data_IF_714888211679
#
_entry.id   IF_714888211679
#
_cell.length_a   1.000
_cell.length_b   1.000
_cell.length_c   1.000
_cell.angle_alpha   90.00
_cell.angle_beta   90.00
_cell.angle_gamma   90.00
#
_symmetry.space_group_name_H-M   'P 1'
#
loop_
_entity.id
_entity.type
_entity.pdbx_description
1 polymer ?
#
# COMPACT_ATOMS: atom_id res chain seq x y z
N UNK A 1 13.06 4.97 -22.96
CA UNK A 1 11.88 5.70 -22.52
C UNK A 1 11.39 4.90 -21.41
N UNK A 2 11.48 4.22 -20.73
CA UNK A 2 10.71 4.03 -18.84
C UNK A 2 11.82 4.37 -18.08
N UNK A 3 12.12 5.04 -18.01
CA UNK A 3 13.50 5.34 -16.74
C UNK A 3 12.43 5.80 -15.68
N UNK A 4 11.47 6.65 -15.85
CA UNK A 4 10.45 6.95 -14.67
C UNK A 4 9.97 5.80 -13.93
N UNK A 5 9.59 4.36 -14.92
CA UNK A 5 9.15 3.35 -14.44
C UNK A 5 10.05 2.81 -13.35
N UNK A 6 11.35 2.62 -13.70
CA UNK A 6 12.35 2.23 -12.48
C UNK A 6 12.20 3.09 -11.60
N UNK A 7 11.51 4.64 -11.00
CA UNK A 7 11.65 4.90 -9.91
C UNK A 7 10.74 4.99 -9.33
N UNK A 8 9.32 4.10 -9.86
CA UNK A 8 8.30 3.94 -9.44
C UNK A 8 8.41 2.34 -9.04
N UNK A 9 9.62 1.43 -9.67
CA UNK A 9 9.88 0.16 -8.52
C UNK A 9 10.58 0.50 -8.07
N UNK A 10 11.29 1.28 -7.61
CA UNK A 10 12.33 1.68 -6.88
C UNK A 10 11.66 2.32 -5.35
N UNK A 11 10.39 2.82 -5.87
CA UNK A 11 9.16 3.13 -4.76
C UNK A 11 9.08 1.91 -3.84
N UNK A 12 8.81 1.56 -4.23
CA UNK A 12 8.44 0.17 -3.61
C UNK A 12 9.96 -0.61 -2.31
N UNK A 13 10.86 -0.45 -2.38
CA UNK A 13 11.98 -0.07 -1.68
C UNK A 13 11.87 0.59 -0.56
N UNK A 14 11.02 1.83 -0.83
CA UNK A 14 10.71 2.74 0.56
C UNK A 14 9.84 1.91 1.68
N UNK A 15 8.79 1.23 1.43
CA UNK A 15 7.99 0.61 1.82
C UNK A 15 9.07 -0.45 2.75
N UNK A 16 9.99 -1.52 1.92
CA UNK A 16 10.98 -2.27 2.80
C UNK A 16 12.14 -1.61 3.56
N UNK A 17 11.89 -0.50 3.51
CA UNK A 17 12.86 0.44 4.69
C UNK A 17 11.93 0.82 5.98
N UNK A 18 10.45 1.06 5.44
CA UNK A 18 9.69 1.30 6.84
C UNK A 18 9.62 -0.46 7.67
N UNK A 19 9.45 -1.15 6.80
CA UNK A 19 9.55 -2.66 7.55
C UNK A 19 10.55 -3.15 8.31
N UNK A 20 11.81 -2.78 7.52
CA UNK A 20 12.51 -2.77 8.44
C UNK A 20 13.13 -2.26 9.54
N UNK A 21 13.16 -0.90 9.30
CA UNK A 21 12.81 0.65 10.45
C UNK A 21 12.15 -0.09 11.74
N UNK A 22 10.64 -0.63 10.96
CA UNK A 22 9.60 -0.87 12.14
C UNK A 22 9.97 -2.25 12.81
N UNK A 23 10.92 -3.48 12.33
CA UNK A 23 11.40 -4.20 12.70
C UNK A 23 12.82 -4.06 14.05
N UNK A 24 13.58 -3.44 13.88
CA UNK A 24 14.38 -2.53 14.55
C UNK A 24 13.93 -2.10 15.79
N UNK A 25 12.72 -1.22 15.83
CA UNK A 25 12.31 -0.18 16.40
C UNK A 25 11.33 -1.21 17.27
N UNK A 26 10.66 -2.28 17.12
CA UNK A 26 9.95 -2.86 17.91
C UNK A 26 11.21 -3.89 18.71
N UNK A 27 12.56 -4.18 17.99
CA UNK A 27 13.22 -5.50 18.75
C UNK A 27 13.85 -4.42 19.38
N UNK A 28 13.84 -3.20 19.81
CA UNK A 28 14.47 -2.11 20.81
C UNK A 28 13.61 -1.36 21.67
N UNK A 29 12.55 -1.80 21.58
CA UNK A 29 11.16 -1.20 22.32
C UNK A 29 11.40 -0.76 23.68
N UNK A 30 11.90 -1.30 24.21
CA UNK A 30 12.22 -1.34 26.18
C UNK A 30 12.73 0.33 25.96
N UNK A 31 13.60 0.69 24.81
CA UNK A 31 14.62 1.88 24.98
C UNK A 31 14.22 3.06 23.86
N UNK A 32 12.68 2.57 23.24
CA UNK A 32 12.23 3.61 22.10
C UNK A 32 10.79 4.44 22.87
N UNK A 33 11.11 5.80 22.65
CA UNK A 33 10.03 6.42 23.35
C UNK A 33 8.47 5.70 22.47
N UNK A 34 7.39 5.44 23.27
CA UNK A 34 6.17 5.09 22.41
C UNK A 34 5.51 5.95 21.00
N UNK A 35 6.11 7.26 21.15
CA UNK A 35 5.72 8.31 20.09
C UNK A 35 6.50 8.17 19.20
N UNK A 36 7.61 7.56 18.92
CA UNK A 36 8.25 6.70 17.11
C UNK A 36 7.89 5.42 17.16
N UNK A 37 7.31 4.89 17.91
CA UNK A 37 6.80 3.25 17.61
C UNK A 37 5.49 3.52 16.62
N UNK A 38 4.84 4.88 17.64
CA UNK A 38 3.26 5.16 16.48
C UNK A 38 3.80 6.26 15.26
N UNK A 39 4.71 7.03 15.39
CA UNK A 39 4.89 7.66 14.12
C UNK A 39 5.31 6.68 12.92
N UNK A 40 6.85 5.73 13.19
CA UNK A 40 6.75 4.21 12.42
C UNK A 40 5.96 3.70 11.94
N UNK A 41 4.64 3.69 12.37
CA UNK A 41 3.36 2.84 12.15
C UNK A 41 2.57 3.35 10.95
N UNK A 42 2.23 4.78 11.35
CA UNK A 42 1.75 5.59 10.82
C UNK A 42 2.56 5.97 9.69
N UNK A 43 3.83 6.76 9.15
CA UNK A 43 4.86 6.49 8.11
C UNK A 43 4.24 5.28 7.32
N UNK A 44 4.63 3.88 8.07
CA UNK A 44 4.68 2.68 7.03
C UNK A 44 3.29 2.71 6.36
N UNK A 45 2.26 2.56 6.90
CA UNK A 45 0.96 2.16 6.87
C UNK A 45 0.72 3.63 5.79
N UNK A 46 1.01 5.14 6.02
CA UNK A 46 0.92 5.89 4.64
C UNK A 46 1.63 5.77 3.31
N UNK A 47 3.00 5.02 3.60
CA UNK A 47 3.37 5.07 2.48
C UNK A 47 2.87 3.87 1.67
N UNK A 48 2.50 2.62 2.25
CA UNK A 48 1.50 1.70 2.29
C UNK A 48 0.69 2.10 1.09
N UNK A 49 -0.26 2.63 1.64
CA UNK A 49 -1.21 3.18 1.51
C UNK A 49 -0.43 4.22 0.02
N UNK A 50 0.04 5.30 -0.14
CA UNK A 50 0.63 5.71 -1.34
C UNK A 50 1.24 4.88 -2.40
N UNK A 51 1.78 4.23 -2.10
CA UNK A 51 2.73 3.90 -3.31
C UNK A 51 1.57 2.26 -4.05
N UNK A 52 0.98 1.49 -2.97
CA UNK A 52 0.26 0.28 -3.51
C UNK A 52 -0.63 0.96 -4.00
N UNK A 53 -1.65 1.62 -3.26
CA UNK A 53 -3.11 2.03 -4.02
C UNK A 53 -3.58 3.37 -4.79
N UNK A 54 -2.03 4.21 -4.63
CA UNK A 54 -2.10 5.42 -5.79
C UNK A 54 -1.42 5.24 -6.99
N UNK A 55 -0.01 5.31 -6.42
CA UNK A 55 1.14 4.71 -7.11
C UNK A 55 0.73 3.74 -8.47
N UNK A 56 1.00 2.41 -7.94
CA UNK A 56 0.64 1.40 -8.87
C UNK A 56 -0.63 1.52 -9.98
N UNK A 57 -2.01 1.53 -9.64
CA UNK A 57 -2.55 1.99 -10.36
C UNK A 57 -2.90 3.21 -11.21
N UNK A 58 -2.15 4.63 -11.04
CA UNK A 58 -1.75 5.42 -11.85
C UNK A 58 -0.58 5.35 -12.31
N UNK A 59 0.05 3.85 -12.46
CA UNK A 59 1.10 3.80 -13.42
C UNK A 59 0.90 2.88 -14.22
N UNK A 60 -0.24 1.95 -14.22
CA UNK A 60 -1.00 1.40 -14.87
C UNK A 60 -2.26 1.57 -15.94
N UNK A 61 -2.77 2.86 -14.97
CA UNK A 61 -3.64 3.82 -16.12
C UNK A 61 -2.71 4.82 -17.37
N UNK A 62 -1.49 4.89 -17.13
CA UNK A 62 -0.24 5.06 -17.92
C UNK A 62 0.04 4.44 -19.25
N UNK A 63 -0.05 3.21 -18.89
CA UNK A 63 0.82 2.17 -19.49
C UNK A 63 -0.79 1.82 -20.25
N UNK A 64 -1.87 2.00 -20.17
CA UNK A 64 -3.09 1.82 -20.74
C UNK A 64 -2.91 2.31 -22.00
N UNK A 65 -2.86 3.85 -21.28
CA UNK A 65 -2.64 5.00 -22.18
C UNK A 65 -2.17 4.78 -23.75
N UNK A 66 -0.86 4.67 -23.04
CA UNK A 66 0.25 4.35 -24.02
C UNK A 66 0.05 3.27 -24.89
N UNK A 67 -0.71 2.49 -24.46
CA UNK A 67 -0.95 0.96 -24.88
C UNK A 67 -1.84 1.45 -26.21
N UNK A 68 -3.26 2.09 -26.15
CA UNK A 68 -4.00 2.98 -26.96
C UNK A 68 -3.60 3.63 -28.12
N UNK A 69 -2.77 4.57 -27.95
CA UNK A 69 -1.67 5.39 -28.64
C UNK A 69 -1.15 4.43 -29.49
N UNK A 70 -0.30 3.46 -29.37
CA UNK A 70 0.56 3.02 -30.21
C UNK A 70 0.15 1.95 -30.93
N UNK A 71 -1.68 1.67 -30.37
CA UNK A 71 -2.38 0.88 -31.20
C UNK A 71 -3.48 1.49 -32.54
N UNK A 72 -3.39 3.08 -32.43
CA UNK A 72 -3.79 3.73 -33.29
C UNK A 72 -3.25 3.78 -34.16
N UNK A 73 -1.69 4.31 -33.63
CA UNK A 73 -0.52 4.35 -34.78
C UNK A 73 0.16 3.40 -36.05
N UNK A 74 0.09 2.15 -35.19
CA UNK A 74 0.47 0.56 -35.65
C UNK A 74 -0.31 -0.47 -35.70
N UNK A 75 -1.20 -0.15 -35.53
CA UNK A 75 -2.56 -1.39 -35.87
C UNK A 75 -2.40 -1.96 -35.90
N UNK A 76 -1.54 -2.94 -35.19
CA UNK A 76 -0.95 -4.14 -34.56
C UNK A 76 -0.60 -4.18 -32.60
N UNK A 77 -1.68 -5.53 -32.55
CA UNK A 77 -1.64 -5.17 -30.98
C UNK A 77 -0.96 -6.35 -30.42
N UNK A 78 0.27 -7.08 -31.42
CA UNK A 78 1.22 -7.60 -30.93
C UNK A 78 2.49 -6.95 -31.11
N UNK A 79 2.84 -6.13 -29.92
CA UNK A 79 4.27 -5.49 -28.93
C UNK A 79 4.12 -6.50 -27.63
N UNK A 80 5.53 -7.01 -27.07
CA UNK A 80 5.89 -7.55 -26.46
C UNK A 80 5.43 -6.85 -24.95
N UNK A 81 5.73 -5.50 -24.61
CA UNK A 81 4.67 -4.56 -23.54
C UNK A 81 3.38 -5.14 -23.25
N UNK A 82 2.76 -5.68 -24.07
CA UNK A 82 0.70 -5.58 -24.06
C UNK A 82 1.09 -6.94 -22.62
N UNK A 83 1.83 -7.65 -22.84
CA UNK A 83 2.15 -8.68 -21.70
C UNK A 83 2.10 -8.24 -20.55
N UNK A 84 2.76 -7.13 -19.93
CA UNK A 84 2.76 -6.32 -18.78
C UNK A 84 1.61 -5.69 -18.23
N UNK A 85 1.12 -5.59 -19.13
CA UNK A 85 -0.53 -5.05 -18.89
C UNK A 85 -1.35 -5.89 -17.59
N UNK A 86 -1.48 -6.87 -18.00
CA UNK A 86 -2.42 -8.36 -17.89
C UNK A 86 -1.60 -8.42 -15.92
N UNK A 87 -0.21 -8.38 -16.43
CA UNK A 87 0.54 -8.92 -15.17
C UNK A 87 0.39 -7.66 -14.31
N UNK A 88 1.00 -6.58 -14.30
CA UNK A 88 0.93 -5.78 -13.73
C UNK A 88 -0.88 -5.65 -12.87
N UNK A 89 -1.35 -5.50 -13.62
CA UNK A 89 -3.04 -5.70 -13.22
C UNK A 89 -3.62 -6.56 -11.91
N UNK A 90 -2.89 -8.16 -12.54
CA UNK A 90 -2.73 -8.78 -11.17
C UNK A 90 -2.01 -8.25 -10.00
N UNK A 91 -0.61 -8.05 -10.10
CA UNK A 91 -0.33 -7.31 -9.28
C UNK A 91 -0.76 -5.97 -8.05
N UNK A 92 -1.95 -5.19 -8.96
CA UNK A 92 -2.38 -4.15 -8.76
C UNK A 92 -3.74 -4.67 -7.68
N UNK A 93 -3.92 -6.04 -8.23
CA UNK A 93 -5.70 -6.75 -7.73
C UNK A 93 -4.80 -7.10 -6.20
N UNK A 94 -3.44 -7.94 -6.61
CA UNK A 94 -2.88 -8.77 -5.41
C UNK A 94 -2.67 -7.37 -4.47
N UNK A 95 -1.93 -6.37 -4.56
CA UNK A 95 -1.50 -5.11 -3.90
C UNK A 95 -3.09 -4.77 -2.86
N UNK A 96 -4.08 -4.56 -3.73
CA UNK A 96 -5.20 -4.15 -3.14
C UNK A 96 -5.60 -5.39 -1.87
N UNK A 97 -5.66 -6.85 -2.14
CA UNK A 97 -6.07 -7.97 -1.78
C UNK A 97 -5.08 -7.42 -0.19
N UNK A 98 -3.84 -7.44 -0.49
CA UNK A 98 -3.08 -6.84 0.64
C UNK A 98 -2.98 -6.62 1.61
N UNK A 99 -3.57 -5.25 0.91
CA UNK A 99 -3.86 -3.90 1.64
C UNK A 99 -5.34 -4.23 2.65
N UNK A 100 -6.57 -4.62 1.85
CA UNK A 100 -7.49 -5.15 2.63
C UNK A 100 -7.19 -6.49 4.04
N UNK A 101 -6.10 -7.61 3.90
CA UNK A 101 -5.93 -7.97 4.83
C UNK A 101 -4.91 -7.62 5.91
N UNK A 102 -4.11 -6.29 5.50
CA UNK A 102 -3.26 -5.64 6.42
C UNK A 102 -4.41 -4.67 7.26
N UNK A 103 -5.54 -4.08 6.81
CA UNK A 103 -6.15 -3.28 7.43
C UNK A 103 -7.49 -3.91 8.30
N UNK A 104 -7.87 -5.41 7.80
CA UNK A 104 -8.76 -6.08 8.45
C UNK A 104 -8.75 -6.25 10.25
N UNK A 105 -7.27 -6.49 10.91
CA UNK A 105 -7.26 -6.63 11.82
C UNK A 105 -7.26 -5.28 12.95
N UNK A 106 -7.17 -4.04 11.81
CA UNK A 106 -6.86 -2.26 12.92
C UNK A 106 -8.21 -2.15 12.60
N UNK A 107 -9.34 -2.56 11.64
CA UNK A 107 -10.58 -2.36 11.99
C UNK A 107 -11.15 -2.86 12.85
N UNK A 108 -11.42 -4.24 12.48
CA UNK A 108 -11.44 -4.87 14.00
C UNK A 108 -11.34 -4.69 15.68
N UNK A 109 -9.84 -4.62 15.65
CA UNK A 109 -9.70 -3.85 16.49
C UNK A 109 -10.42 -2.33 17.02
N UNK A 110 -10.61 -1.07 16.01
CA UNK A 110 -11.45 -0.29 16.27
C UNK A 110 -12.47 -0.91 17.24
N UNK A 111 -13.40 -1.45 15.93
CA UNK A 111 -14.42 -1.77 16.29
C UNK A 111 -14.50 -3.12 17.89
N UNK A 112 -13.93 -3.15 18.32
CA UNK A 112 -13.81 -3.81 19.31
C UNK A 112 -13.59 -2.70 20.51
N UNK A 113 -12.44 -2.03 20.20
CA UNK A 113 -12.43 -0.62 21.61
C UNK A 113 -13.41 0.15 21.41
N UNK A 114 -14.52 0.81 20.53
CA UNK A 114 -15.53 1.37 20.70
C UNK A 114 -16.80 0.40 21.55
N UNK A 115 -17.02 -0.89 21.14
CA UNK A 115 -17.87 -1.79 22.25
C UNK A 115 -17.63 -2.00 23.31
N UNK A 116 -16.19 -1.65 23.55
CA UNK A 116 -15.85 -1.68 25.18
C UNK A 116 -16.03 -0.31 25.79
N UNK A 117 -15.44 1.04 25.51
CA UNK A 117 -15.76 2.19 25.46
C UNK A 117 -17.40 2.29 25.65
N UNK A 118 -18.58 2.21 24.68
CA UNK A 118 -19.52 1.87 24.92
C UNK A 118 -20.42 1.39 26.29
N UNK A 119 -19.44 0.26 26.58
CA UNK A 119 -19.98 -0.75 27.82
C UNK A 119 -19.53 -0.17 28.90
N UNK A 120 -18.55 -0.03 29.24
CA UNK A 120 -18.17 0.80 30.43
C UNK A 120 -18.85 2.34 30.66
N UNK A 121 -19.08 3.32 29.36
CA UNK A 121 -19.77 4.29 29.59
C UNK A 121 -21.44 3.99 30.34
N UNK A 122 -22.15 2.72 30.47
CA UNK A 122 -23.25 2.33 30.63
C UNK A 122 -23.14 1.48 32.28
N UNK A 123 -21.85 1.13 32.47
CA UNK A 123 -21.59 0.82 33.86
C UNK A 123 -21.51 1.42 34.51
N UNK A 124 -20.55 3.09 34.42
CA UNK A 124 -20.51 3.98 35.16
C UNK A 124 -21.44 5.23 35.60
N UNK A 125 -22.51 4.58 34.70
CA UNK A 125 -24.12 5.73 34.95
C UNK A 125 -25.17 5.11 35.67
N UNK A 126 -24.93 4.01 36.32
CA UNK A 126 -25.76 3.04 37.05
C UNK A 126 -25.56 3.05 38.63
#
# INVERSE_FOLDING_TARGET
>A
EFRWAMGACLSVEINTWFLIMRRVVYLRREHVPSAVVEFMNAAFYSSWIAIRCVLFPLIMAIYLRKCVEALEETGTLMHWPIIFVPVHGIFCALNLKWSYDLFTPLIVGWFKSDCSKAAQKVGDGL
#
